data_IF_019309259352
#
_entry.id   IF_019309259352
#
_cell.length_a   1.000
_cell.length_b   1.000
_cell.length_c   1.000
_cell.angle_alpha   90.00
_cell.angle_beta   90.00
_cell.angle_gamma   90.00
#
_symmetry.space_group_name_H-M   'P 1'
#
loop_
_entity.id
_entity.type
_entity.pdbx_description
1 polymer ?
#
# COMPACT_ATOMS: atom_id res chain seq x y z
N UNK A 1 55.63 17.30 -0.05
CA UNK A 1 56.51 17.27 -1.41
C UNK A 1 57.32 15.99 -1.93
N UNK A 2 56.85 15.13 -2.91
CA UNK A 2 57.73 14.64 -3.84
C UNK A 2 56.86 13.06 -4.57
N UNK A 3 56.58 13.76 -5.54
CA UNK A 3 57.19 13.83 -7.34
C UNK A 3 56.90 12.07 -7.27
N UNK A 4 55.98 12.09 -8.43
CA UNK A 4 55.75 11.19 -9.57
C UNK A 4 56.83 10.85 -10.50
N UNK A 5 57.16 9.67 -11.32
CA UNK A 5 56.83 9.73 -12.87
C UNK A 5 55.62 7.89 -13.02
N UNK A 6 54.64 8.61 -13.74
CA UNK A 6 54.65 8.64 -15.13
C UNK A 6 55.19 7.76 -15.81
N UNK A 7 54.73 6.27 -15.87
CA UNK A 7 55.11 5.92 -17.68
C UNK A 7 53.54 5.39 -18.44
N UNK A 8 54.05 5.73 -19.46
CA UNK A 8 52.68 6.03 -20.64
C UNK A 8 53.63 4.85 -21.78
N UNK A 9 52.08 3.94 -21.96
CA UNK A 9 52.43 3.59 -23.11
C UNK A 9 51.25 3.01 -24.25
N UNK A 10 50.70 4.01 -24.66
CA UNK A 10 49.59 3.30 -25.83
C UNK A 10 49.67 2.50 -27.14
N UNK A 11 48.62 1.85 -27.40
CA UNK A 11 48.98 1.35 -29.12
C UNK A 11 47.32 1.21 -29.49
N UNK A 12 47.26 2.23 -30.32
CA UNK A 12 45.72 1.94 -31.14
C UNK A 12 45.87 0.86 -32.20
N UNK A 13 44.57 0.40 -32.17
CA UNK A 13 44.06 -0.20 -33.54
C UNK A 13 42.95 0.33 -34.12
N UNK A 14 42.69 1.01 -34.96
CA UNK A 14 41.50 0.97 -35.82
C UNK A 14 41.40 -0.29 -36.36
N UNK A 15 39.88 -0.52 -36.31
CA UNK A 15 39.50 -1.48 -37.77
C UNK A 15 38.26 -1.89 -37.80
N UNK A 16 37.64 -0.73 -38.98
CA UNK A 16 36.27 -1.12 -40.02
C UNK A 16 34.93 -1.00 -39.07
N UNK A 17 34.37 0.30 -39.50
CA UNK A 17 33.11 0.37 -39.83
C UNK A 17 32.49 -0.85 -40.71
N UNK A 18 31.35 -1.63 -40.45
CA UNK A 18 30.68 -2.11 -41.70
C UNK A 18 28.98 -2.32 -41.24
N UNK A 19 28.21 -1.03 -42.48
CA UNK A 19 26.89 -1.50 -41.68
C UNK A 19 26.41 -2.26 -42.64
N UNK A 20 25.68 -3.91 -41.91
CA UNK A 20 24.79 -5.02 -42.49
C UNK A 20 23.59 -5.16 -42.18
N UNK A 21 23.08 -4.27 -43.62
CA UNK A 21 21.28 -4.02 -43.34
C UNK A 21 21.10 -5.13 -43.56
N UNK A 22 19.80 -6.00 -42.84
CA UNK A 22 19.10 -6.99 -43.10
C UNK A 22 19.16 -8.39 -43.15
N UNK A 23 19.02 -8.78 -42.01
CA UNK A 23 17.95 -9.99 -41.95
C UNK A 23 16.92 -9.13 -40.87
N UNK A 24 16.07 -9.29 -41.61
CA UNK A 24 14.13 -9.25 -40.99
C UNK A 24 14.55 -10.49 -40.14
N UNK A 25 14.70 -10.18 -38.78
CA UNK A 25 13.98 -10.44 -37.80
C UNK A 25 12.96 -9.94 -37.03
N UNK A 26 12.03 -10.63 -38.10
CA UNK A 26 10.29 -10.67 -37.51
C UNK A 26 10.49 -11.73 -36.45
N UNK A 27 10.85 -11.47 -35.35
CA UNK A 27 10.61 -12.01 -34.09
C UNK A 27 9.09 -11.67 -33.80
N UNK A 28 8.51 -12.65 -34.21
CA UNK A 28 7.12 -12.50 -33.50
C UNK A 28 7.46 -11.99 -32.22
N UNK A 29 6.32 -10.91 -31.99
CA UNK A 29 5.97 -10.20 -30.91
C UNK A 29 4.94 -11.23 -30.53
N UNK A 30 5.47 -12.31 -29.99
CA UNK A 30 4.43 -13.25 -28.56
C UNK A 30 3.59 -12.11 -28.39
N UNK A 31 2.34 -12.45 -28.46
CA UNK A 31 1.27 -11.33 -27.38
C UNK A 31 1.33 -11.99 -26.52
N UNK A 32 2.47 -10.64 -26.03
CA UNK A 32 2.48 -10.70 -24.50
C UNK A 32 1.16 -10.97 -23.20
N UNK A 33 1.16 -11.73 -22.95
CA UNK A 33 -0.09 -12.31 -22.39
C UNK A 33 -0.25 -11.18 -21.29
N UNK A 34 -1.56 -10.02 -21.33
CA UNK A 34 -1.02 -9.44 -19.96
C UNK A 34 -1.67 -10.02 -19.01
N UNK A 35 -1.16 -9.97 -18.02
CA UNK A 35 -0.98 -10.39 -16.58
C UNK A 35 -1.95 -9.66 -16.27
N UNK A 36 -2.97 -10.90 -16.16
CA UNK A 36 -4.29 -9.96 -15.58
C UNK A 36 -4.09 -10.30 -13.79
N UNK A 37 -4.05 -9.13 -12.91
CA UNK A 37 -3.97 -9.19 -11.80
C UNK A 37 -4.57 -10.08 -11.26
N UNK A 38 -4.05 -11.23 -9.95
CA UNK A 38 -5.19 -12.16 -9.74
C UNK A 38 -5.61 -11.27 -8.50
N UNK A 39 -6.92 -11.90 -7.78
CA UNK A 39 -7.65 -11.64 -6.44
C UNK A 39 -8.67 -10.75 -7.05
N UNK A 40 -9.49 -10.72 -5.94
CA UNK A 40 -10.70 -9.35 -6.18
C UNK A 40 -10.32 -8.33 -5.92
N UNK A 41 -10.80 -7.67 -6.48
CA UNK A 41 -10.49 -5.73 -6.11
C UNK A 41 -10.60 -5.50 -4.39
N UNK A 42 -10.13 -4.43 -4.34
CA UNK A 42 -10.69 -4.37 -2.53
C UNK A 42 -11.98 -3.79 -2.44
N UNK A 43 -12.94 -3.51 -1.47
CA UNK A 43 -13.70 -3.33 -1.41
C UNK A 43 -14.50 -1.78 -2.04
N UNK A 44 -15.19 -1.82 -2.67
CA UNK A 44 -15.93 -0.68 -3.30
C UNK A 44 -16.20 0.41 -2.30
N UNK A 45 -17.03 0.16 -1.39
CA UNK A 45 -17.24 0.48 0.11
C UNK A 45 -16.56 -0.06 1.35
N UNK A 46 -15.83 1.13 2.51
CA UNK A 46 -15.30 0.75 3.53
C UNK A 46 -16.11 0.86 5.20
N UNK A 47 -17.79 1.28 4.67
CA UNK A 47 -18.34 1.74 5.47
C UNK A 47 -18.79 0.59 6.06
N UNK A 48 -19.18 0.61 7.51
CA UNK A 48 -20.19 -0.58 8.07
C UNK A 48 -18.92 -1.81 7.62
N UNK A 49 -17.49 -2.20 8.19
CA UNK A 49 -16.46 -2.96 7.84
C UNK A 49 -15.38 -2.73 9.25
N UNK A 50 -15.04 -4.05 9.37
CA UNK A 50 -13.92 -4.08 10.48
C UNK A 50 -12.47 -4.89 10.06
N UNK A 51 -11.45 -4.79 10.19
CA UNK A 51 -9.99 -5.24 9.83
C UNK A 51 -9.50 -5.40 10.90
N UNK A 52 -8.43 -6.51 10.86
CA UNK A 52 -7.22 -6.79 11.75
C UNK A 52 -5.96 -6.36 10.95
N UNK A 53 -5.16 -6.02 11.95
CA UNK A 53 -4.07 -5.67 11.46
C UNK A 53 -3.15 -6.65 12.55
N UNK A 54 -1.54 -7.50 12.28
CA UNK A 54 -0.54 -8.12 13.46
C UNK A 54 0.32 -7.26 13.52
N UNK A 55 0.50 -6.56 13.87
CA UNK A 55 1.78 -5.89 14.70
C UNK A 55 2.83 -6.98 14.90
N UNK A 56 4.72 -6.01 14.75
CA UNK A 56 5.65 -6.78 14.78
C UNK A 56 6.06 -6.94 15.69
N UNK A 57 5.14 -6.27 16.71
CA UNK A 57 5.13 -6.72 18.40
C UNK A 57 4.23 -7.65 19.18
N UNK A 58 3.49 -8.31 18.29
CA UNK A 58 2.39 -9.30 18.59
C UNK A 58 1.09 -8.10 18.83
N UNK A 59 0.74 -6.88 18.87
CA UNK A 59 -0.67 -6.57 19.17
C UNK A 59 -1.47 -6.90 18.21
N UNK A 60 -2.17 -6.62 18.26
CA UNK A 60 -3.39 -7.07 17.34
C UNK A 60 -4.26 -5.70 17.38
N UNK A 61 -4.60 -4.91 16.02
CA UNK A 61 -5.22 -4.01 15.84
C UNK A 61 -6.26 -4.73 15.46
N UNK A 62 -7.91 -4.04 15.69
CA UNK A 62 -8.84 -4.08 14.75
C UNK A 62 -9.35 -2.34 14.66
N UNK A 63 -9.80 -2.47 13.42
CA UNK A 63 -10.29 -1.06 12.86
C UNK A 63 -11.55 -1.24 12.56
N UNK A 64 -12.74 -0.68 13.06
CA UNK A 64 -14.05 -0.80 12.59
C UNK A 64 -13.90 0.53 11.89
N UNK A 65 -14.74 1.05 11.04
CA UNK A 65 -14.93 1.81 9.90
C UNK A 65 -16.40 1.97 9.74
N UNK A 66 -17.21 3.21 11.01
CA UNK A 66 -18.85 3.20 10.65
C UNK A 66 -19.03 3.86 9.61
N UNK A 67 -20.26 3.65 9.69
CA UNK A 67 -21.13 4.21 8.27
C UNK A 67 -20.83 5.69 8.31
N UNK A 68 -20.96 6.73 9.80
CA UNK A 68 -21.16 8.03 9.98
C UNK A 68 -19.44 8.77 9.33
N UNK A 69 -18.39 8.00 9.14
CA UNK A 69 -17.01 8.35 8.82
C UNK A 69 -16.10 8.29 9.94
N UNK A 70 -16.66 7.79 10.87
CA UNK A 70 -15.66 7.48 12.49
C UNK A 70 -15.16 5.95 12.06
N UNK A 71 -14.13 6.02 12.30
CA UNK A 71 -13.40 5.17 13.23
C UNK A 71 -13.14 4.96 14.79
N UNK A 72 -12.74 3.48 14.91
CA UNK A 72 -12.31 2.86 16.46
C UNK A 72 -11.84 1.86 15.71
N UNK A 73 -10.29 2.21 17.22
CA UNK A 73 -9.25 1.35 16.72
C UNK A 73 -9.43 0.44 18.36
N UNK A 74 -9.47 -1.08 18.06
CA UNK A 74 -8.90 -1.14 19.71
C UNK A 74 -7.75 -1.89 19.28
N UNK A 75 -6.65 -2.13 20.06
CA UNK A 75 -5.16 -2.69 20.45
C UNK A 75 -6.01 -3.88 21.58
N UNK A 76 -5.62 -4.85 21.04
CA UNK A 76 -5.75 -6.36 21.79
C UNK A 76 -7.24 -6.23 22.78
N UNK A 77 -8.05 -5.45 21.76
CA UNK A 77 -9.47 -5.73 22.30
C UNK A 77 -9.83 -4.63 23.32
N UNK A 78 -9.11 -3.91 23.29
CA UNK A 78 -9.56 -2.63 24.45
C UNK A 78 -9.20 -1.59 23.58
N UNK A 79 -10.03 -0.34 23.18
CA UNK A 79 -10.56 0.85 22.91
C UNK A 79 -8.98 1.52 23.34
N UNK A 80 -8.69 2.03 21.85
CA UNK A 80 -7.11 2.39 21.73
C UNK A 80 -7.56 3.94 20.83
N UNK A 81 -7.99 4.06 20.44
CA UNK A 81 -8.30 6.08 19.69
C UNK A 81 -9.61 5.26 18.70
N UNK A 82 -9.57 7.09 18.69
CA UNK A 82 -10.56 6.82 17.38
C UNK A 82 -10.24 8.12 16.48
N UNK A 83 -11.08 8.45 15.49
CA UNK A 83 -11.31 9.48 14.51
C UNK A 83 -11.89 9.45 13.45
N UNK A 84 -11.65 10.25 12.59
CA UNK A 84 -12.53 10.24 10.90
C UNK A 84 -11.71 8.88 10.07
N UNK A 85 -12.74 8.38 9.51
CA UNK A 85 -11.81 7.80 8.31
C UNK A 85 -12.32 8.65 6.85
N UNK A 86 -11.66 8.08 5.72
CA UNK A 86 -12.43 8.72 4.24
C UNK A 86 -12.20 8.07 3.35
N UNK A 87 -12.25 8.26 1.82
CA UNK A 87 -11.61 7.94 0.94
C UNK A 87 -11.16 8.75 -0.01
N UNK A 88 -10.29 8.08 -1.03
CA UNK A 88 -9.65 9.37 -2.17
C UNK A 88 -9.48 8.39 -3.27
N UNK A 89 -9.74 9.42 -4.41
CA UNK A 89 -9.20 8.58 -5.55
C UNK A 89 -8.08 8.45 -5.68
N UNK A 90 -6.89 7.71 -6.33
CA UNK A 90 -5.66 7.47 -6.38
C UNK A 90 -6.15 6.89 -8.29
N UNK A 91 -4.30 6.84 -8.85
CA UNK A 91 -4.47 6.49 -10.32
C UNK A 91 -4.23 4.77 -10.06
N UNK A 92 -4.08 4.39 -8.53
CA UNK A 92 -4.23 2.86 -8.53
C UNK A 92 -5.14 2.19 -7.96
N UNK A 93 -6.07 3.03 -7.85
CA UNK A 93 -7.41 2.64 -7.13
C UNK A 93 -8.22 3.67 -5.88
N UNK A 94 -8.76 3.22 -5.14
CA UNK A 94 -8.42 3.87 -4.11
C UNK A 94 -8.22 3.87 -2.59
N UNK A 95 -7.45 4.87 -2.29
CA UNK A 95 -6.68 5.17 -0.51
C UNK A 95 -7.89 5.02 0.08
N UNK A 96 -7.44 4.36 1.57
CA UNK A 96 -8.07 4.47 2.87
C UNK A 96 -7.39 5.48 3.35
N UNK A 97 -8.14 6.67 4.07
CA UNK A 97 -7.46 7.67 5.09
C UNK A 97 -8.10 7.87 5.93
N UNK A 98 -7.22 8.02 7.60
CA UNK A 98 -7.59 7.93 8.84
C UNK A 98 -6.89 9.22 9.59
N UNK A 99 -7.72 10.39 10.01
CA UNK A 99 -7.46 11.21 10.51
C UNK A 99 -7.69 10.83 12.10
N UNK A 100 -6.50 10.77 13.45
CA UNK A 100 -7.24 10.44 14.64
C UNK A 100 -7.46 11.76 15.19
N UNK A 101 -8.40 11.92 16.50
CA UNK A 101 -9.32 13.08 16.93
C UNK A 101 -8.30 13.85 18.28
N UNK A 102 -7.20 12.96 18.19
CA UNK A 102 -5.88 13.79 18.99
C UNK A 102 -5.42 15.52 18.43
N UNK A 103 -5.17 15.86 19.44
CA UNK A 103 -4.86 17.24 19.18
C UNK A 103 -4.06 17.38 17.92
N UNK A 104 -3.09 16.27 17.48
CA UNK A 104 -1.77 16.47 16.67
C UNK A 104 -2.26 15.45 15.47
N UNK A 105 -3.57 15.26 15.36
CA UNK A 105 -4.08 13.62 14.76
C UNK A 105 -3.67 14.52 12.93
N UNK A 106 -2.57 13.77 12.40
CA UNK A 106 -2.10 13.97 11.25
C UNK A 106 -3.08 13.01 10.18
N UNK A 107 -3.59 13.12 9.05
CA UNK A 107 -4.02 12.08 7.90
C UNK A 107 -3.05 11.49 7.95
N UNK A 108 -3.72 10.12 7.82
CA UNK A 108 -2.86 8.75 6.88
C UNK A 108 -3.43 8.61 6.22
N UNK A 109 -2.56 8.33 5.22
CA UNK A 109 -3.88 6.92 3.81
C UNK A 109 -2.76 5.59 3.60
N UNK A 110 -3.55 4.77 3.08
CA UNK A 110 -3.32 3.52 2.67
C UNK A 110 -3.58 3.14 1.54
N UNK A 111 -2.94 2.42 0.44
CA UNK A 111 -3.53 1.73 -0.75
C UNK A 111 -4.04 0.31 -0.46
N UNK A 112 -4.92 0.10 -0.43
CA UNK A 112 -5.45 -1.12 -0.25
C UNK A 112 -5.28 -2.11 -1.43
N UNK A 113 -4.59 -2.94 -1.61
CA UNK A 113 -4.30 -3.86 -2.42
C UNK A 113 -5.48 -4.82 -2.82
N UNK A 114 -5.03 -6.14 -3.93
CA UNK A 114 -6.48 -6.97 -3.84
C UNK A 114 -6.74 -8.25 -2.69
N UNK A 115 -7.85 -8.57 -2.26
CA UNK A 115 -8.60 -9.50 -1.90
C UNK A 115 -8.02 -10.72 -2.29
N UNK A 116 -7.28 -11.69 -1.01
CA UNK A 116 -6.99 -13.21 -1.26
C UNK A 116 -7.51 -13.77 0.41
N UNK A 117 -8.31 -14.59 0.13
CA UNK A 117 -8.64 -15.41 1.13
C UNK A 117 -9.32 -14.47 2.88
N UNK A 118 -10.15 -13.51 2.21
CA UNK A 118 -10.45 -12.38 3.13
C UNK A 118 -9.51 -11.38 3.76
N UNK A 119 -8.39 -11.56 3.20
CA UNK A 119 -7.43 -10.48 3.74
C UNK A 119 -7.05 -9.60 2.42
N UNK A 120 -5.96 -8.46 2.64
CA UNK A 120 -5.38 -7.88 1.33
C UNK A 120 -4.38 -6.61 2.28
N UNK A 121 -3.34 -6.76 1.30
CA UNK A 121 -2.11 -5.65 1.49
C UNK A 121 -2.71 -4.44 1.78
N UNK A 122 -2.06 -3.53 2.50
CA UNK A 122 -2.20 -1.99 2.26
C UNK A 122 -0.81 -1.63 2.93
N UNK A 123 -0.80 -0.63 1.57
CA UNK A 123 0.43 0.16 1.48
C UNK A 123 0.33 1.74 1.87
N UNK A 124 1.41 2.30 2.41
CA UNK A 124 1.49 3.89 2.69
C UNK A 124 2.32 4.78 1.96
N UNK A 125 2.02 5.70 2.09
CA UNK A 125 3.08 6.61 1.04
C UNK A 125 4.78 6.23 1.09
N UNK A 126 4.70 6.15 2.46
CA UNK A 126 6.30 5.31 2.96
C UNK A 126 6.60 4.31 2.65
N UNK A 127 5.66 3.25 1.81
CA UNK A 127 6.25 1.90 1.56
C UNK A 127 6.36 1.11 2.56
N UNK A 128 5.53 1.72 3.70
CA UNK A 128 5.70 0.46 4.69
C UNK A 128 3.94 0.06 4.40
N UNK A 129 3.63 -1.69 4.87
CA UNK A 129 2.88 -2.64 4.82
C UNK A 129 2.08 -2.97 5.33
N UNK A 130 0.89 -3.51 5.53
CA UNK A 130 0.47 -3.92 6.70
C UNK A 130 -0.56 -5.25 5.64
N UNK A 131 -0.81 -6.33 6.77
CA UNK A 131 -2.12 -7.36 5.90
C UNK A 131 -2.94 -6.94 7.34
N UNK A 132 -4.39 -6.98 5.96
CA UNK A 132 -5.57 -6.25 6.67
C UNK A 132 -6.31 -7.74 6.48
N UNK A 133 -6.70 -8.44 7.57
CA UNK A 133 -7.90 -9.35 7.56
C UNK A 133 -9.32 -8.76 8.03
N UNK A 134 -10.45 -9.26 7.15
CA UNK A 134 -11.62 -9.16 7.21
C UNK A 134 -12.10 -9.79 8.86
N UNK A 135 -12.51 -8.82 9.38
CA UNK A 135 -13.20 -9.83 10.53
C UNK A 135 -14.65 -8.73 10.35
N UNK A 136 -15.68 -9.78 11.16
CA UNK A 136 -16.92 -9.20 11.79
C UNK A 136 -16.96 -7.58 12.46
N UNK A 137 -17.79 -7.06 11.61
CA UNK A 137 -18.35 -5.58 12.12
C UNK A 137 -18.84 -5.67 13.28
N UNK A 138 -18.98 -5.18 14.02
CA UNK A 138 -20.17 -4.33 15.42
C UNK A 138 -20.41 -3.32 15.30
N UNK A 139 -21.78 -2.90 15.67
CA UNK A 139 -22.24 -1.27 15.50
C UNK A 139 -21.42 -0.63 17.37
N UNK A 140 -21.25 0.51 17.32
CA UNK A 140 -20.28 1.50 18.35
C UNK A 140 -21.93 0.84 19.52
N UNK A 141 -21.23 0.80 20.79
CA UNK A 141 -22.07 0.64 22.09
C UNK A 141 -23.24 1.97 22.06
N UNK A 142 -24.49 2.06 21.81
CA UNK A 142 -25.22 2.54 22.13
C UNK A 142 -24.64 3.32 23.45
N UNK A 143 -24.50 4.64 23.13
CA UNK A 143 -24.62 5.44 24.72
C UNK A 143 -25.97 6.02 25.04
N UNK A 144 -26.06 5.03 26.37
CA UNK A 144 -27.25 5.52 26.71
C UNK A 144 -26.91 6.98 27.45
N UNK A 145 -27.11 7.68 26.93
CA UNK A 145 -27.44 9.51 27.64
C UNK A 145 -28.46 9.15 28.63
N UNK A 146 -27.88 8.71 30.17
CA UNK A 146 -28.68 9.04 31.30
C UNK A 146 -28.93 10.51 31.16
N UNK A 147 -30.51 10.42 31.29
CA UNK A 147 -31.18 12.02 31.14
C UNK A 147 -30.34 12.72 33.06
N UNK A 148 -29.78 13.54 32.59
CA UNK A 148 -29.52 15.18 33.61
C UNK A 148 -30.86 15.14 34.58
#
# INVERSE_FOLDING_TARGET
MRRLPVLAVAIATLAACSPEAGESNEAAHAPQEAITPSGEPAPDAFSATAWRALAADGARYTTYLDADGTYRDLRNGDPWQTGKWSHADSPQGRLLCFTPDHDNGVERCWEPGRMSDGAMRAESETGHSIELERVEYSLPPEVDEEPS
#
